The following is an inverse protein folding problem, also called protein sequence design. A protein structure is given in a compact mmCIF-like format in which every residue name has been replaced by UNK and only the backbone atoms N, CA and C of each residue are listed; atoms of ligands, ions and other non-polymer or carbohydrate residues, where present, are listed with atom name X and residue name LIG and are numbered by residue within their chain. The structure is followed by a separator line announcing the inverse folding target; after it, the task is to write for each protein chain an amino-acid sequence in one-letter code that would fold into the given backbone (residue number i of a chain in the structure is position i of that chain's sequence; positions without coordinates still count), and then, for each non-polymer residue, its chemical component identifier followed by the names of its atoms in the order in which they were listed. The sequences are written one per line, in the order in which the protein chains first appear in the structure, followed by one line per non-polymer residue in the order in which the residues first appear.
data_IF_029301481520
#
_entry.id   IF_029301481520
#
_cell.length_a   1.000
_cell.length_b   1.000
_cell.length_c   1.000
_cell.angle_alpha   90.00
_cell.angle_beta   90.00
_cell.angle_gamma   90.00
#
_symmetry.space_group_name_H-M   'P 1'
#
loop_
_entity.id
_entity.type
_entity.pdbx_description
1 polymer ?
#
# COMPACT_ATOMS: atom_id res chain seq x y z
N UNK A 1 -6.97 -12.34 -10.81
CA UNK A 1 -6.10 -12.33 -9.52
C UNK A 1 -7.30 -10.81 -8.67
N UNK A 2 -8.55 -11.63 -7.65
CA UNK A 2 -9.25 -10.69 -6.88
C UNK A 2 -8.39 -10.43 -5.66
N UNK A 3 -7.68 -11.63 -5.14
CA UNK A 3 -6.81 -11.80 -4.10
C UNK A 3 -5.61 -11.11 -3.65
N UNK A 4 -4.87 -11.00 -5.19
CA UNK A 4 -3.76 -10.38 -4.75
C UNK A 4 -3.64 -9.28 -4.80
N UNK A 5 -4.51 -8.62 -5.45
CA UNK A 5 -5.34 -6.88 -5.22
C UNK A 5 -5.55 -6.85 -3.85
N UNK A 6 -6.27 -7.40 -3.29
CA UNK A 6 -6.91 -7.24 -1.55
C UNK A 6 -5.83 -7.17 -0.80
N UNK A 7 -4.58 -8.14 -1.02
CA UNK A 7 -3.56 -8.50 -0.50
C UNK A 7 -2.62 -6.89 -0.09
N UNK A 8 -2.39 -6.56 -1.55
CA UNK A 8 -1.38 -5.25 -1.75
C UNK A 8 -2.42 -4.13 -1.13
N UNK A 9 -3.41 -3.85 -1.46
CA UNK A 9 -4.68 -2.76 -0.75
C UNK A 9 -4.58 -3.24 0.62
N UNK A 10 -4.29 -3.94 1.17
CA UNK A 10 -4.28 -4.19 2.96
C UNK A 10 -2.84 -3.62 3.17
N UNK A 11 -1.54 -4.62 2.35
CA UNK A 11 -0.63 -4.11 2.76
C UNK A 11 -0.09 -2.52 2.71
N UNK A 12 -0.89 -1.63 1.50
CA UNK A 12 -0.61 -0.46 1.75
C UNK A 12 -1.77 0.37 2.81
N UNK A 13 -2.46 -0.54 3.11
CA UNK A 13 -3.38 0.07 4.15
C UNK A 13 -2.71 0.20 5.76
N UNK A 14 -1.76 -0.72 6.11
CA UNK A 14 -0.92 -1.30 7.12
C UNK A 14 0.37 -0.10 7.53
N UNK A 15 0.52 -0.45 5.63
CA UNK A 15 2.10 0.35 5.39
C UNK A 15 2.06 0.86 4.60
N UNK A 16 1.58 2.27 4.61
CA UNK A 16 1.45 3.20 3.87
C UNK A 16 2.57 3.92 2.89
N UNK A 17 3.09 3.70 1.41
CA UNK A 17 4.52 4.24 0.99
C UNK A 17 5.04 6.02 1.59
N UNK A 18 3.78 6.62 1.23
CA UNK A 18 3.71 7.99 1.34
C UNK A 18 2.82 8.00 2.80
N UNK A 19 3.58 8.03 3.88
CA UNK A 19 2.74 8.69 5.25
C UNK A 19 2.10 9.73 5.40
N UNK A 20 2.47 10.98 4.54
CA UNK A 20 1.84 12.17 4.79
C UNK A 20 2.05 12.70 3.60
N UNK A 21 0.62 13.47 3.45
CA UNK A 21 0.55 14.35 2.63
C UNK A 21 -0.05 15.94 2.52
N UNK A 22 0.49 17.10 2.85
CA UNK A 22 0.18 18.34 3.73
C UNK A 22 -1.06 18.93 2.25
N UNK A 23 -1.88 19.06 3.09
CA UNK A 23 -3.22 19.97 1.91
C UNK A 23 -3.38 21.29 2.84
N UNK A 24 -3.20 22.20 2.06
CA UNK A 24 -4.02 23.63 2.51
C UNK A 24 -5.08 24.24 2.36
N UNK A 25 -5.51 24.64 2.72
CA UNK A 25 -6.81 25.40 2.36
C UNK A 25 -6.69 26.57 1.23
N UNK A 26 -7.36 26.56 0.31
CA UNK A 26 -7.04 28.07 -0.63
C UNK A 26 -7.48 29.08 -0.36
N UNK A 27 -8.86 28.92 0.55
CA UNK A 27 -9.67 29.97 1.08
C UNK A 27 -10.59 29.25 2.62
N UNK A 28 -11.18 30.01 3.29
CA UNK A 28 -11.73 29.64 4.33
C UNK A 28 -12.55 29.23 4.29
N UNK A 29 -12.96 28.06 4.85
CA UNK A 29 -14.27 26.54 4.19
C UNK A 29 -14.96 26.08 5.34
N UNK A 30 -16.03 26.11 5.64
CA UNK A 30 -16.54 25.32 7.06
C UNK A 30 -16.82 23.53 6.60
N UNK A 31 -16.32 22.70 7.30
CA UNK A 31 -16.30 21.31 7.04
C UNK A 31 -17.66 20.93 6.72
N UNK A 32 -18.44 19.70 6.15
CA UNK A 32 -19.69 19.55 6.64
C UNK A 32 -19.43 18.63 7.88
N UNK A 33 -19.98 19.62 8.93
CA UNK A 33 -20.47 18.85 10.32
C UNK A 33 -21.32 17.63 10.64
N UNK A 34 -21.40 16.44 9.50
CA UNK A 34 -22.26 15.66 9.93
C UNK A 34 -22.78 14.44 8.81
N UNK A 35 -22.07 13.38 9.19
CA UNK A 35 -21.78 12.05 7.87
C UNK A 35 -23.06 11.86 7.97
N UNK A 36 -23.26 12.02 6.35
CA UNK A 36 -24.12 10.86 5.58
C UNK A 36 -23.25 10.01 4.05
N UNK A 37 -22.65 9.00 4.55
CA UNK A 37 -22.25 8.08 3.54
C UNK A 37 -23.36 7.05 3.01
N UNK A 38 -24.08 7.18 1.87
CA UNK A 38 -24.80 6.35 1.03
C UNK A 38 -23.66 5.62 0.30
N UNK A 39 -24.57 4.20 0.20
CA UNK A 39 -24.28 2.92 0.31
C UNK A 39 -22.83 2.54 -0.87
N UNK A 40 -22.32 3.55 -1.20
CA UNK A 40 -20.64 3.05 -1.97
C UNK A 40 -19.25 4.29 -1.08
N UNK A 41 -18.63 3.02 -1.02
CA UNK A 41 -17.23 3.44 -0.34
C UNK A 41 -16.58 3.97 -0.78
N UNK A 42 -16.82 5.68 -0.21
CA UNK A 42 -16.06 7.03 -0.64
C UNK A 42 -14.84 6.45 -0.94
N UNK A 43 -14.02 7.21 -1.90
CA UNK A 43 -12.58 6.99 -2.66
C UNK A 43 -11.64 7.46 -1.70
N UNK A 44 -11.85 8.80 -0.24
CA UNK A 44 -11.27 8.68 0.71
C UNK A 44 -10.98 7.92 1.58
N UNK A 45 -12.01 7.01 1.64
CA UNK A 45 -11.84 5.81 2.66
C UNK A 45 -10.37 5.15 2.51
N UNK A 46 -9.73 5.02 1.24
CA UNK A 46 -8.45 4.52 1.39
C UNK A 46 -8.13 5.02 0.14
N UNK A 47 -6.99 6.49 0.85
CA UNK A 47 -6.48 7.41 -0.24
C UNK A 47 -5.38 7.31 -0.07
N UNK A 48 -4.61 6.21 -0.48
CA UNK A 48 -2.83 5.34 -0.47
C UNK A 48 -2.37 6.50 -2.08
N UNK A 49 -3.38 6.30 -2.57
CA UNK A 49 -2.96 6.68 -4.00
C UNK A 49 -4.02 8.64 -4.26
N UNK A 50 -3.83 8.88 -3.20
CA UNK A 50 -4.99 9.99 -3.06
C UNK A 50 -6.49 9.91 -3.06
N UNK A 51 -7.13 10.74 -3.64
CA UNK A 51 -9.05 10.96 -4.06
C UNK A 51 -8.87 11.84 -4.74
N UNK A 52 -9.90 12.27 -5.87
CA UNK A 52 -10.57 13.11 -6.09
C UNK A 52 -9.83 13.45 -7.77
N UNK A 53 -9.49 14.35 -8.05
CA UNK A 53 -8.74 15.16 -9.04
C UNK A 53 -7.05 14.91 -9.21
N UNK A 54 -6.96 14.85 -7.93
CA UNK A 54 -5.01 14.85 -7.86
C UNK A 54 -4.65 13.68 -7.46
N UNK A 55 -5.86 12.64 -8.02
CA UNK A 55 -4.95 11.12 -7.62
C UNK A 55 -4.13 10.41 -8.60
N UNK A 56 -2.91 9.62 -7.80
CA UNK A 56 -2.06 9.13 -8.31
C UNK A 56 -2.10 9.02 -9.75
N UNK A 57 -1.67 9.40 -10.65
CA UNK A 57 -1.49 9.22 -12.28
C UNK A 57 -1.41 8.00 -12.04
N UNK A 58 -0.56 7.24 -11.61
CA UNK A 58 0.56 5.98 -11.47
C UNK A 58 -0.44 5.13 -11.17
N UNK A 59 -1.67 5.29 -10.28
CA UNK A 59 -2.07 4.07 -10.04
C UNK A 59 -1.99 2.83 -10.22
N UNK A 60 -2.75 2.75 -11.78
CA UNK A 60 -2.90 1.74 -12.29
C UNK A 60 -1.40 0.92 -12.99
N UNK A 61 -0.40 1.58 -13.22
CA UNK A 61 0.88 0.84 -13.18
C UNK A 61 1.66 0.94 -12.12
N UNK A 62 1.39 1.34 -11.21
CA UNK A 62 1.83 0.66 -9.45
C UNK A 62 1.28 -0.67 -9.64
N UNK A 63 -0.22 -0.73 -9.18
CA UNK A 63 -1.03 -2.17 -9.09
C UNK A 63 -0.61 -3.13 -9.97
N UNK A 64 0.07 -2.46 -11.98
CA UNK A 64 0.88 -3.86 -12.60
C UNK A 64 2.28 -3.90 -11.90
N UNK A 65 2.68 -3.31 -11.82
CA UNK A 65 4.32 -3.32 -11.31
C UNK A 65 4.26 -4.68 -10.27
N UNK A 66 3.42 -3.92 -8.65
CA UNK A 66 3.30 -4.95 -7.62
C UNK A 66 2.59 -5.69 -7.88
N UNK A 67 1.53 -6.18 -8.69
CA UNK A 67 1.03 -7.59 -9.39
C UNK A 67 2.00 -8.66 -9.84
N UNK A 68 3.03 -7.98 -10.60
CA UNK A 68 4.06 -8.40 -11.65
C UNK A 68 5.51 -9.29 -10.81
N UNK A 69 6.01 -8.31 -9.67
CA UNK A 69 6.49 -8.16 -8.93
C UNK A 69 6.28 -9.32 -7.96
N UNK A 70 5.50 -9.58 -7.27
CA UNK A 70 4.58 -10.92 -6.50
C UNK A 70 4.15 -11.65 -6.68
N UNK A 71 4.24 -11.62 -8.14
CA UNK A 71 3.37 -12.79 -8.76
C UNK A 71 4.78 -13.38 -9.30
N UNK A 72 5.93 -12.89 -9.66
CA UNK A 72 7.42 -13.16 -10.30
C UNK A 72 7.92 -13.93 -9.03
N UNK A 73 7.98 -13.48 -7.94
CA UNK A 73 8.76 -13.91 -6.63
C UNK A 73 8.22 -14.94 -6.09
N UNK A 74 6.82 -15.02 -6.07
CA UNK A 74 6.19 -15.95 -4.71
C UNK A 74 6.21 -17.26 -6.04
N UNK A 75 6.18 -17.09 -7.42
CA UNK A 75 6.12 -18.17 -8.13
C UNK A 75 7.28 -19.02 -8.64
N UNK A 76 8.27 -18.69 -7.94
CA UNK A 76 9.49 -18.99 -8.18
C UNK A 76 10.90 -19.39 -6.86
N UNK A 77 9.92 -18.62 -5.49
CA UNK A 77 11.11 -18.47 -4.89
C UNK A 77 9.91 -19.11 -3.21
N UNK A 78 11.16 -19.68 -2.38
CA UNK A 78 10.26 -19.41 -1.29
C UNK A 78 10.83 -18.66 0.09
N UNK A 79 10.12 -17.68 0.73
CA UNK A 79 10.92 -16.73 1.50
C UNK A 79 10.88 -17.30 2.86
N UNK A 80 11.75 -17.39 3.40
CA UNK A 80 12.17 -17.76 5.02
C UNK A 80 12.36 -16.85 5.69
N UNK A 81 11.39 -15.87 6.22
CA UNK A 81 12.41 -14.77 7.74
C UNK A 81 13.42 -15.51 8.54
N UNK A 82 14.44 -14.67 8.00
CA UNK A 82 15.47 -15.13 9.31
C UNK A 82 15.27 -14.76 10.51
N UNK A 83 14.35 -13.99 10.64
CA UNK A 83 13.88 -13.54 12.42
C UNK A 83 12.34 -13.76 12.51
N UNK A 84 12.01 -13.60 13.80
CA UNK A 84 10.54 -13.86 14.24
C UNK A 84 10.24 -12.23 14.66
N UNK A 85 11.01 -11.49 14.82
CA UNK A 85 11.25 -10.15 15.09
C UNK A 85 10.05 -8.99 13.90
N UNK A 86 9.24 -8.88 14.32
CA UNK A 86 8.29 -7.47 13.66
C UNK A 86 8.75 -6.46 12.92
N UNK A 87 8.76 -6.46 11.67
CA UNK A 87 9.58 -5.23 11.20
C UNK A 87 9.06 -4.05 11.71
N UNK A 88 9.95 -3.10 11.80
CA UNK A 88 10.00 -1.76 12.16
C UNK A 88 9.46 -1.11 11.12
N UNK A 89 8.14 -0.15 11.41
CA UNK A 89 8.08 0.58 10.26
C UNK A 89 8.70 1.92 10.27
N UNK A 90 9.35 2.67 9.57
CA UNK A 90 9.89 3.81 9.64
C UNK A 90 9.03 5.26 8.60
N UNK A 91 8.19 5.94 9.24
CA UNK A 91 7.27 6.88 8.03
C UNK A 91 8.63 8.20 7.88
N UNK A 92 8.65 8.18 6.90
CA UNK A 92 9.59 9.03 6.45
C UNK A 92 9.44 9.28 5.19
N UNK A 93 9.90 10.70 4.27
CA UNK A 93 9.25 10.86 3.12
C UNK A 93 9.16 9.64 2.17
N UNK A 94 9.62 8.25 2.53
CA UNK A 94 9.01 6.99 1.27
C UNK A 94 9.27 5.94 2.65
N UNK A 95 8.17 5.62 2.83
CA UNK A 95 8.26 4.61 4.18
C UNK A 95 8.57 3.01 3.96
N UNK A 96 9.53 2.94 4.78
CA UNK A 96 10.23 1.28 5.16
C UNK A 96 10.31 0.97 6.02
N UNK A 97 11.17 0.16 5.87
CA UNK A 97 11.33 -1.20 6.87
C UNK A 97 12.68 -0.67 7.51
N UNK A 98 13.07 -0.38 9.28
CA UNK A 98 13.88 -0.26 9.54
C UNK A 98 15.05 -1.58 9.31
N UNK A 99 16.40 -1.22 9.12
CA UNK A 99 17.60 -2.59 8.66
C UNK A 99 16.44 -3.50 7.73
N UNK A 100 15.74 -3.37 7.06
CA UNK A 100 15.25 -3.76 5.89
C UNK A 100 14.57 -5.41 6.53
N UNK A 101 14.02 -6.48 5.72
CA UNK A 101 13.24 -7.84 5.64
C UNK A 101 14.21 -8.66 5.29
N UNK A 102 15.10 -9.48 6.89
CA UNK A 102 16.41 -10.50 6.51
C UNK A 102 15.30 -11.68 6.22
N UNK A 103 15.90 -12.07 5.04
CA UNK A 103 15.12 -13.43 4.62
C UNK A 103 16.18 -14.41 3.93
N UNK A 104 15.82 -15.51 4.04
CA UNK A 104 16.93 -16.76 3.28
C UNK A 104 15.93 -17.35 2.20
N UNK A 105 15.80 -17.28 0.68
CA UNK A 105 15.73 -17.48 -0.34
C UNK A 105 16.06 -18.90 -0.95
N UNK A 106 14.75 -19.76 -1.25
CA UNK A 106 15.08 -21.28 -1.73
C UNK A 106 14.32 -20.67 -3.20
N UNK A 107 14.53 -21.85 -3.90
CA UNK A 107 13.92 -22.08 -4.96
C UNK A 107 13.15 -22.68 -5.00
N UNK A 108 11.37 -22.18 -5.19
CA UNK A 108 10.25 -23.08 -4.83
C UNK A 108 10.32 -24.29 -6.10
N UNK A 109 10.35 -25.42 -5.69
CA UNK A 109 9.90 -26.71 -6.61
C UNK A 109 8.58 -26.66 -6.84
N UNK A 110 8.75 -26.31 -7.97
CA UNK A 110 6.59 -26.39 -8.79
C UNK A 110 6.97 -28.14 -8.94
N UNK A 111 6.19 -28.62 -8.01
CA UNK A 111 4.89 -29.66 -9.00
C UNK A 111 4.07 -29.67 -9.34
#
# INVERSE_FOLDING_TARGET
MSYMKACLCEAMRLYPPVSWDSKHAANDDVLPTGLVSRKEISPFKFPVFQAGPRVCIGKEMAFMQMKFVVGSVLSRFEIIPVSKQKPVFVPLLTAHMAGGLKVKIKRREVK
#
